data_IF_953849200060
#
_entry.id   IF_953849200060
#
_cell.length_a   1.000
_cell.length_b   1.000
_cell.length_c   1.000
_cell.angle_alpha   90.00
_cell.angle_beta   90.00
_cell.angle_gamma   90.00
#
_symmetry.space_group_name_H-M   'P 1'
#
loop_
_entity.id
_entity.type
_entity.pdbx_description
1 polymer ?
#
# COMPACT_ATOMS: atom_id res chain seq x y z
N UNK A 1 -2.41 -23.15 -12.22
CA UNK A 1 -1.48 -21.97 -11.45
C UNK A 1 -1.97 -20.68 -11.23
N UNK A 2 -2.98 -20.39 -10.64
CA UNK A 2 -3.68 -19.32 -10.53
C UNK A 2 -4.17 -18.63 -9.05
N UNK A 3 -3.65 -19.45 -8.05
CA UNK A 3 -3.77 -19.03 -6.54
C UNK A 3 -2.90 -18.16 -6.31
N UNK A 4 -1.52 -18.55 -7.08
CA UNK A 4 -0.54 -17.42 -6.52
C UNK A 4 -0.61 -16.04 -6.64
N UNK A 5 -1.24 -16.19 -7.94
CA UNK A 5 -1.13 -14.58 -8.14
C UNK A 5 -2.13 -13.52 -7.48
N UNK A 6 -2.74 -13.54 -7.02
CA UNK A 6 -3.48 -12.85 -6.13
C UNK A 6 -3.09 -13.03 -4.70
N UNK A 7 -2.62 -14.50 -4.09
CA UNK A 7 -1.62 -14.34 -2.94
C UNK A 7 -0.50 -13.35 -3.18
N UNK A 8 0.48 -13.76 -3.75
CA UNK A 8 1.64 -12.93 -4.25
C UNK A 8 0.62 -10.75 -4.26
N UNK A 9 -0.16 -10.27 -4.78
CA UNK A 9 -0.77 -9.37 -4.98
C UNK A 9 -1.31 -8.84 -3.45
N UNK A 10 -1.47 -10.02 -2.44
CA UNK A 10 -2.20 -9.74 -1.34
C UNK A 10 -0.75 -9.42 -0.21
N UNK A 11 0.25 -10.28 -0.44
CA UNK A 11 1.55 -9.72 0.22
C UNK A 11 2.36 -8.46 -0.55
N UNK A 12 2.15 -8.25 -2.25
CA UNK A 12 2.97 -6.96 -1.90
C UNK A 12 1.96 -5.71 -1.30
N UNK A 13 0.57 -5.61 -1.36
CA UNK A 13 -0.51 -4.85 -1.06
C UNK A 13 -0.11 -4.41 0.52
N UNK A 14 -0.03 -5.93 1.33
CA UNK A 14 0.09 -5.48 2.81
C UNK A 14 1.62 -4.84 2.82
N UNK A 15 3.00 -5.20 2.20
CA UNK A 15 4.34 -4.97 2.47
C UNK A 15 4.20 -3.26 2.23
N UNK A 16 3.30 -2.54 0.99
CA UNK A 16 3.15 -1.10 1.04
C UNK A 16 2.47 -0.58 1.95
N UNK A 17 1.33 -1.15 2.45
CA UNK A 17 0.71 -0.34 3.71
C UNK A 17 1.49 -0.33 5.02
N UNK A 18 2.47 -1.42 5.10
CA UNK A 18 3.62 -1.39 6.23
C UNK A 18 4.42 0.05 5.88
N UNK A 19 4.90 0.23 4.80
CA UNK A 19 5.36 1.26 4.28
C UNK A 19 5.26 2.61 4.26
N UNK A 20 4.23 2.48 4.19
CA UNK A 20 2.72 3.58 4.36
C UNK A 20 2.90 4.25 5.42
N UNK A 21 2.36 3.08 6.93
CA UNK A 21 2.06 3.59 7.97
C UNK A 21 3.12 4.10 8.56
N UNK A 22 4.56 3.28 8.02
CA UNK A 22 6.09 3.76 8.84
C UNK A 22 5.94 5.58 8.55
N UNK A 23 5.61 5.66 7.16
CA UNK A 23 6.31 6.79 7.13
C UNK A 23 5.33 8.03 6.79
N UNK A 24 4.03 7.79 7.41
CA UNK A 24 3.07 8.20 8.02
C UNK A 24 3.08 8.69 9.66
N UNK A 25 3.55 7.79 9.99
CA UNK A 25 4.81 7.82 11.92
C UNK A 25 5.72 8.79 11.86
N UNK A 26 6.86 8.64 10.91
CA UNK A 26 8.11 9.61 10.60
C UNK A 26 7.41 10.72 10.45
N UNK A 27 6.53 11.43 9.60
CA UNK A 27 5.75 12.32 9.07
C UNK A 27 5.21 12.88 9.96
N UNK A 28 3.92 12.54 10.99
CA UNK A 28 3.80 13.02 12.64
C UNK A 28 4.58 13.59 13.31
N UNK A 29 5.98 12.47 13.32
CA UNK A 29 6.77 12.86 14.47
C UNK A 29 7.82 14.04 13.74
N UNK A 30 8.23 14.46 12.47
CA UNK A 30 8.48 15.44 12.25
C UNK A 30 7.57 17.03 12.21
N UNK A 31 6.56 16.60 12.41
CA UNK A 31 5.58 17.48 12.19
C UNK A 31 5.36 18.10 13.79
N UNK A 32 5.74 17.28 14.73
CA UNK A 32 5.26 17.06 16.03
C UNK A 32 7.04 18.11 16.40
N UNK A 33 8.10 17.99 15.64
CA UNK A 33 9.53 18.68 16.11
C UNK A 33 9.41 19.73 15.43
N UNK A 34 8.58 20.19 14.72
CA UNK A 34 8.49 20.91 13.59
C UNK A 34 9.30 21.14 11.93
N UNK A 35 9.64 19.98 12.34
CA UNK A 35 10.15 19.66 10.68
C UNK A 35 9.48 19.34 9.42
N UNK A 36 8.52 20.55 9.52
CA UNK A 36 7.35 20.92 8.17
C UNK A 36 7.71 20.02 6.89
N UNK A 37 9.28 20.60 6.23
CA UNK A 37 9.26 20.15 5.25
C UNK A 37 9.38 18.58 4.92
N UNK A 38 10.78 17.58 6.34
CA UNK A 38 10.77 16.57 6.15
C UNK A 38 9.37 15.41 6.37
N UNK A 39 8.19 16.58 7.07
CA UNK A 39 7.18 15.74 7.39
C UNK A 39 6.21 15.68 6.11
N UNK A 40 6.11 16.64 5.19
CA UNK A 40 5.52 16.84 3.48
C UNK A 40 6.36 15.60 2.68
N UNK A 41 7.80 15.58 2.85
CA UNK A 41 8.28 13.89 2.33
C UNK A 41 7.42 12.75 2.65
N UNK A 42 7.88 12.68 4.13
CA UNK A 42 7.13 11.30 4.33
C UNK A 42 5.91 10.81 3.98
N UNK A 43 5.14 12.24 4.18
CA UNK A 43 4.00 11.99 4.05
C UNK A 43 3.37 11.84 2.33
N UNK A 44 4.05 12.33 1.50
CA UNK A 44 3.84 12.47 -0.11
C UNK A 44 4.74 11.07 -0.17
N UNK A 45 5.96 10.37 0.59
CA UNK A 45 6.34 8.57 0.41
C UNK A 45 5.04 7.59 0.44
N UNK A 46 4.09 8.06 1.67
CA UNK A 46 3.00 7.42 2.35
C UNK A 46 2.47 6.93 1.84
N UNK A 47 1.46 8.52 1.29
CA UNK A 47 0.97 8.40 0.01
C UNK A 47 0.50 7.43 -1.41
N UNK A 48 2.36 7.66 -1.53
CA UNK A 48 2.86 6.54 -3.17
C UNK A 48 2.41 5.47 -2.61
N UNK A 49 3.15 4.95 -1.44
CA UNK A 49 2.97 3.27 -1.32
C UNK A 49 1.29 2.82 -0.81
N UNK A 50 0.70 4.14 -0.49
CA UNK A 50 -0.78 3.32 -0.15
C UNK A 50 -1.64 3.25 -1.47
N UNK A 51 -1.17 4.23 -2.48
CA UNK A 51 -1.80 4.10 -3.66
C UNK A 51 -1.58 2.84 -4.57
N UNK A 52 0.13 2.27 -4.27
CA UNK A 52 0.48 1.03 -4.93
C UNK A 52 0.33 -0.39 -4.50
N UNK A 53 -0.27 -0.42 -2.96
CA UNK A 53 -1.49 -1.05 -2.49
C UNK A 53 -2.60 -1.34 -2.82
N UNK A 54 -3.39 -0.24 -2.98
CA UNK A 54 -4.28 -0.01 -3.87
C UNK A 54 -4.59 -0.59 -4.93
N UNK A 55 -3.31 -0.74 -5.50
CA UNK A 55 -3.25 -0.92 -7.06
C UNK A 55 -3.20 -2.94 -6.93
N UNK A 56 -2.16 -2.96 -5.94
CA UNK A 56 -2.17 -4.64 -6.02
C UNK A 56 -3.53 -5.26 -5.28
N UNK A 57 -4.18 -4.41 -4.53
CA UNK A 57 -5.88 -4.93 -3.64
C UNK A 57 -6.43 -4.97 -5.57
N UNK A 58 -6.75 -4.12 -5.84
CA UNK A 58 -7.16 -4.62 -7.16
C UNK A 58 -7.10 -5.68 -8.41
N UNK A 59 -5.40 -5.80 -8.25
CA UNK A 59 -5.52 -7.14 -9.00
C UNK A 59 -5.17 -8.26 -8.57
N UNK A 60 -5.41 -8.17 -6.90
CA UNK A 60 -5.73 -9.52 -6.46
C UNK A 60 -7.26 -9.43 -6.43
N UNK A 61 -8.29 -8.52 -6.65
CA UNK A 61 -9.94 -8.54 -6.80
C UNK A 61 -9.74 -8.71 -7.67
N UNK A 62 -9.54 -8.33 -8.99
CA UNK A 62 -9.28 -8.73 -10.33
C UNK A 62 -9.39 -10.49 -10.40
N UNK A 63 -8.29 -11.00 -10.54
CA UNK A 63 -7.54 -12.32 -10.16
C UNK A 63 -8.80 -13.19 -9.60
N UNK A 64 -9.69 -13.01 -8.05
CA UNK A 64 -10.26 -13.68 -8.00
C UNK A 64 -11.74 -13.52 -8.39
N UNK A 65 -12.04 -12.10 -9.33
CA UNK A 65 -13.18 -12.29 -9.61
C UNK A 65 -13.18 -13.31 -11.55
N UNK A 66 -12.57 -13.23 -11.90
CA UNK A 66 -11.68 -14.03 -12.92
C UNK A 66 -12.01 -15.37 -12.99
N UNK A 67 -11.02 -15.69 -11.76
CA UNK A 67 -11.16 -17.28 -11.19
C UNK A 67 -12.61 -17.41 -11.12
N UNK A 68 -12.85 -16.87 -9.78
CA UNK A 68 -14.58 -17.55 -9.11
C UNK A 68 -15.95 -16.71 -9.31
N UNK A 69 -15.80 -15.68 -10.43
CA UNK A 69 -16.76 -15.33 -11.11
C UNK A 69 -17.91 -15.86 -12.59
N UNK A 70 -17.23 -16.97 -12.43
CA UNK A 70 -17.99 -17.77 -13.18
C UNK A 70 -18.57 -18.52 -12.33
N UNK A 71 -19.90 -18.88 -11.65
CA UNK A 71 -20.94 -19.10 -10.94
C UNK A 71 -22.48 -18.88 -11.50
#
# INVERSE_FOLDING_TARGET
MSDHAGVEHHHKAAEHHEHAARHHREAAKHHEEGNHEKAAHHAHSAHGHASHAQHHHTEASRHHAEHHGKH
#
